data_IF_229694884222
#
_entry.id   IF_229694884222
#
_cell.length_a   1.000
_cell.length_b   1.000
_cell.length_c   1.000
_cell.angle_alpha   90.00
_cell.angle_beta   90.00
_cell.angle_gamma   90.00
#
_symmetry.space_group_name_H-M   'P 1'
#
loop_
_entity.id
_entity.type
_entity.pdbx_description
1 polymer ?
#
# COMPACT_ATOMS: atom_id res chain seq x y z
N UNK A 1 -4.55 -12.48 29.47
CA UNK A 1 -5.20 -12.67 27.95
C UNK A 1 -4.55 -11.37 26.81
N UNK A 2 -5.10 -12.00 26.06
CA UNK A 2 -4.43 -11.07 24.53
C UNK A 2 -5.40 -10.69 23.78
N UNK A 3 -4.95 -9.11 23.24
CA UNK A 3 -5.96 -8.19 22.25
C UNK A 3 -5.47 -7.65 21.22
N UNK A 4 -4.59 -8.61 20.57
CA UNK A 4 -3.95 -8.26 19.16
C UNK A 4 -4.52 -7.25 18.41
N UNK A 5 -4.46 -6.42 17.95
CA UNK A 5 -4.73 -5.02 16.98
C UNK A 5 -4.08 -4.33 16.25
N UNK A 6 -4.49 -4.33 14.85
CA UNK A 6 -3.59 -3.55 14.07
C UNK A 6 -3.77 -2.30 13.70
N UNK A 7 -3.12 -1.43 13.58
CA UNK A 7 -3.62 -0.01 13.80
C UNK A 7 -2.58 0.63 12.36
N UNK A 8 -3.42 1.20 12.02
CA UNK A 8 -2.98 1.70 10.59
C UNK A 8 -4.08 3.24 10.27
N UNK A 9 -3.46 3.73 9.23
CA UNK A 9 -4.33 5.00 8.60
C UNK A 9 -4.91 4.56 7.18
N UNK A 10 -6.30 4.89 6.92
CA UNK A 10 -6.63 5.55 5.48
C UNK A 10 -7.17 6.91 5.55
N UNK A 11 -6.34 7.99 4.51
CA UNK A 11 -6.93 8.57 3.93
C UNK A 11 -6.27 9.63 5.20
N UNK A 12 -4.67 9.80 5.52
CA UNK A 12 -4.68 10.52 7.14
C UNK A 12 -5.57 10.12 8.43
N UNK A 13 -6.49 9.19 8.21
CA UNK A 13 -7.60 9.22 9.55
C UNK A 13 -6.78 7.60 10.05
N UNK A 14 -6.95 7.42 11.65
CA UNK A 14 -6.01 6.34 12.56
C UNK A 14 -7.83 5.43 12.23
N UNK A 15 -6.90 4.18 12.12
CA UNK A 15 -8.19 3.15 12.06
C UNK A 15 -7.30 1.50 12.69
N UNK A 16 -8.13 1.15 13.40
CA UNK A 16 -8.10 -0.22 14.10
C UNK A 16 -8.61 -1.00 13.71
N UNK A 17 -7.86 -2.74 14.28
CA UNK A 17 -9.04 -3.78 13.87
C UNK A 17 -7.99 -5.22 14.53
N UNK A 18 -8.92 -5.98 14.99
CA UNK A 18 -8.55 -7.28 15.93
C UNK A 18 -8.91 -8.42 14.74
N UNK A 19 -9.61 -8.14 13.63
CA UNK A 19 -9.96 -9.31 12.81
C UNK A 19 -9.25 -9.10 11.01
N UNK A 20 -9.14 -7.80 10.67
CA UNK A 20 -9.51 -7.83 8.85
C UNK A 20 -9.22 -6.62 8.80
N UNK A 21 -7.96 -6.01 7.56
CA UNK A 21 -8.00 -5.02 6.84
C UNK A 21 -8.10 -5.70 5.55
N UNK A 22 -9.33 -5.19 4.71
CA UNK A 22 -9.71 -5.61 3.41
C UNK A 22 -9.54 -4.68 2.42
N UNK A 23 -9.31 -4.93 1.62
CA UNK A 23 -9.05 -3.82 0.24
C UNK A 23 -8.35 -2.46 0.61
N UNK A 24 -7.37 -2.67 1.05
CA UNK A 24 -6.39 -1.68 1.28
C UNK A 24 -5.61 -1.12 0.20
N UNK A 25 -5.16 0.11 0.02
CA UNK A 25 -4.02 0.60 -0.98
C UNK A 25 -2.80 -0.01 -0.27
N UNK A 26 -1.55 0.02 -1.21
CA UNK A 26 -0.14 -0.02 -0.98
C UNK A 26 -0.02 1.34 -1.37
N UNK A 27 1.51 2.04 -0.57
CA UNK A 27 2.07 1.06 0.35
C UNK A 27 1.03 1.18 1.48
N UNK A 28 0.80 0.37 2.26
CA UNK A 28 0.61 0.61 3.45
C UNK A 28 1.36 0.15 4.59
N UNK A 29 1.44 0.91 5.94
CA UNK A 29 2.09 0.71 7.29
C UNK A 29 1.01 0.24 8.48
N UNK A 30 1.53 -0.76 8.82
CA UNK A 30 0.62 -1.05 9.91
C UNK A 30 1.32 -1.33 11.10
N UNK A 31 0.87 -1.32 12.24
CA UNK A 31 1.42 -1.79 13.78
C UNK A 31 0.85 -2.72 14.33
N UNK A 32 1.20 -3.51 14.47
CA UNK A 32 0.56 -4.77 15.25
C UNK A 32 0.88 -4.67 16.72
N UNK A 33 0.13 -4.84 17.35
CA UNK A 33 0.29 -4.46 19.14
C UNK A 33 -0.12 -5.81 19.67
N UNK A 34 0.54 -7.17 20.57
CA UNK A 34 -0.16 -8.02 20.89
C UNK A 34 -1.29 -7.30 22.58
N UNK A 35 -1.16 -6.33 22.83
CA UNK A 35 -2.47 -5.74 23.92
C UNK A 35 -2.62 -6.86 25.24
N UNK A 36 -0.98 -7.40 25.76
CA UNK A 36 -1.37 -8.39 27.01
C UNK A 36 -2.26 -7.75 28.04
N UNK A 37 -3.24 -8.52 28.58
CA UNK A 37 -4.00 -7.98 29.73
C UNK A 37 -3.88 -9.12 30.92
N UNK A 38 -4.25 -8.78 32.20
CA UNK A 38 -4.42 -9.56 33.28
C UNK A 38 -3.05 -10.90 33.24
N UNK A 39 -1.94 -10.26 32.69
CA UNK A 39 -0.47 -10.93 33.01
C UNK A 39 -0.04 -11.17 34.74
N UNK A 40 0.35 -12.28 35.23
CA UNK A 40 0.55 -12.36 36.47
C UNK A 40 2.43 -11.60 36.48
N UNK A 41 2.82 -10.76 37.32
CA UNK A 41 4.05 -10.35 37.81
C UNK A 41 5.20 -11.73 37.61
N UNK A 42 4.97 -12.77 37.67
CA UNK A 42 5.48 -13.68 37.33
C UNK A 42 5.90 -14.57 36.25
N UNK A 43 5.17 -14.39 35.11
CA UNK A 43 4.69 -14.84 34.17
C UNK A 43 5.52 -13.84 33.03
N UNK A 44 6.32 -14.34 32.14
CA UNK A 44 7.41 -13.39 30.90
C UNK A 44 6.63 -14.04 29.82
N UNK A 45 5.57 -13.42 28.85
CA UNK A 45 5.47 -13.66 27.79
C UNK A 45 6.53 -13.45 26.65
N UNK A 46 6.75 -14.44 25.71
CA UNK A 46 7.32 -14.92 24.61
C UNK A 46 6.52 -14.52 23.49
N UNK A 47 6.75 -13.41 22.52
CA UNK A 47 5.78 -13.26 21.48
C UNK A 47 6.48 -14.25 20.34
N UNK A 48 5.60 -14.24 19.05
CA UNK A 48 5.98 -14.83 18.22
C UNK A 48 4.73 -14.09 16.96
N UNK A 49 5.02 -12.97 16.10
CA UNK A 49 4.36 -13.20 15.21
C UNK A 49 4.83 -13.41 13.67
N UNK A 50 4.10 -14.30 13.19
CA UNK A 50 4.19 -15.09 12.16
C UNK A 50 3.40 -14.42 10.68
N UNK A 51 4.07 -13.62 9.58
CA UNK A 51 3.48 -12.80 8.58
C UNK A 51 3.43 -14.22 7.66
N UNK A 52 2.58 -14.34 6.77
CA UNK A 52 2.29 -15.67 5.80
C UNK A 52 1.54 -15.01 4.87
N UNK A 53 2.01 -15.11 3.56
CA UNK A 53 1.42 -14.89 1.91
C UNK A 53 0.47 -16.13 1.99
N UNK A 54 -0.77 -15.68 1.38
CA UNK A 54 -2.23 -16.77 1.23
C UNK A 54 -1.31 -17.59 -0.36
N UNK A 55 -1.72 -18.72 0.40
CA UNK A 55 -1.25 -19.88 -0.46
C UNK A 55 0.05 -20.17 -0.14
N UNK A 56 0.81 -19.54 0.89
CA UNK A 56 1.95 -20.45 1.30
C UNK A 56 2.04 -21.18 2.74
N UNK A 57 2.25 -21.96 3.08
CA UNK A 57 2.54 -23.36 3.91
C UNK A 57 3.76 -22.32 5.11
N UNK A 58 4.28 -21.56 4.50
CA UNK A 58 5.67 -20.96 5.68
C UNK A 58 5.55 -19.31 5.57
N UNK A 59 5.72 -18.71 6.80
CA UNK A 59 5.77 -17.35 6.85
C UNK A 59 7.23 -17.07 6.00
N UNK A 60 7.15 -15.62 5.27
CA UNK A 60 8.21 -14.86 5.32
C UNK A 60 8.92 -14.28 6.32
N UNK A 61 8.41 -14.03 7.05
CA UNK A 61 8.89 -12.81 8.01
C UNK A 61 8.12 -13.51 9.80
N UNK A 62 9.25 -13.48 10.65
CA UNK A 62 8.80 -13.61 11.71
C UNK A 62 9.47 -12.55 12.93
N UNK A 63 8.90 -12.27 14.07
CA UNK A 63 9.00 -11.53 14.56
C UNK A 63 8.27 -11.52 16.61
N UNK A 64 9.51 -11.18 16.99
CA UNK A 64 9.10 -11.65 18.99
C UNK A 64 9.30 -10.75 19.45
N UNK A 65 8.81 -9.15 19.02
CA UNK A 65 8.33 -7.96 19.80
C UNK A 65 6.98 -8.28 20.08
N UNK A 66 6.91 -7.28 21.61
CA UNK A 66 5.39 -7.26 21.70
C UNK A 66 4.44 -6.34 20.80
N UNK A 67 5.00 -5.33 19.96
CA UNK A 67 4.78 -4.75 19.00
C UNK A 67 5.65 -4.95 17.83
N UNK A 68 5.12 -5.14 16.66
CA UNK A 68 6.05 -4.69 15.62
C UNK A 68 5.06 -4.45 14.37
N UNK A 69 5.91 -4.13 13.30
CA UNK A 69 5.61 -3.08 12.24
C UNK A 69 5.78 -3.63 11.06
N UNK A 70 5.34 -3.39 9.48
CA UNK A 70 5.19 -3.87 8.36
C UNK A 70 4.71 -2.93 7.42
N UNK A 71 5.36 -2.75 6.41
CA UNK A 71 4.89 -1.79 5.04
C UNK A 71 4.49 -2.83 4.17
N UNK A 72 3.28 -2.94 3.50
CA UNK A 72 2.90 -3.76 2.66
C UNK A 72 2.73 -2.68 1.49
N UNK A 73 3.74 -3.57 0.33
CA UNK A 73 3.79 -3.01 -0.45
C UNK A 73 3.55 -3.58 -1.76
N UNK A 74 3.01 -4.82 -1.61
CA UNK A 74 3.13 -5.79 -2.40
C UNK A 74 1.34 -6.54 -2.48
N UNK A 75 0.13 -6.53 -4.03
CA UNK A 75 -1.22 -6.41 -4.00
C UNK A 75 -1.23 -8.35 -3.31
N UNK A 76 -2.61 -8.43 -2.68
CA UNK A 76 -2.70 -9.86 -2.13
C UNK A 76 -2.76 -10.28 -0.77
N UNK A 77 -3.37 -11.03 0.22
CA UNK A 77 -3.53 -11.27 1.19
C UNK A 77 -2.68 -12.07 2.26
N UNK A 78 -2.25 -11.59 3.08
CA UNK A 78 -1.14 -11.63 4.47
C UNK A 78 -1.84 -12.20 5.36
N UNK A 79 -1.72 -13.42 6.07
CA UNK A 79 -2.04 -13.79 7.52
C UNK A 79 -1.12 -13.42 8.62
N UNK A 80 -1.28 -12.35 9.35
CA UNK A 80 -0.58 -12.23 10.54
C UNK A 80 -1.16 -12.52 11.90
N UNK A 81 0.35 -13.57 12.14
CA UNK A 81 -0.38 -14.81 13.03
C UNK A 81 0.25 -14.19 14.61
N UNK A 82 -0.30 -14.23 15.74
CA UNK A 82 0.39 -14.30 16.78
C UNK A 82 0.53 -15.45 17.82
N UNK A 83 1.61 -16.48 18.07
CA UNK A 83 1.68 -16.69 18.89
C UNK A 83 2.55 -16.84 20.39
N UNK A 84 1.61 -17.03 21.44
CA UNK A 84 2.46 -16.55 22.71
C UNK A 84 3.49 -17.89 23.38
N UNK A 85 4.07 -17.42 23.88
CA UNK A 85 4.83 -18.71 24.98
C UNK A 85 4.97 -18.28 26.57
N UNK A 86 4.86 -19.00 27.36
CA UNK A 86 5.19 -18.36 28.72
C UNK A 86 6.40 -19.24 29.24
N UNK A 87 7.27 -18.31 30.35
CA UNK A 87 8.29 -19.11 31.18
C UNK A 87 9.26 -19.52 30.36
N UNK A 88 9.61 -19.36 29.74
CA UNK A 88 10.91 -20.21 28.66
C UNK A 88 10.08 -21.74 27.92
N UNK A 89 8.96 -21.81 27.94
CA UNK A 89 8.20 -22.67 27.42
C UNK A 89 8.17 -22.66 25.85
N UNK A 90 8.81 -23.93 25.48
CA UNK A 90 8.89 -24.01 23.65
C UNK A 90 7.20 -24.18 23.13
N UNK A 91 6.41 -24.22 23.94
CA UNK A 91 5.04 -24.76 23.69
C UNK A 91 4.08 -23.17 23.18
N UNK A 92 4.35 -22.54 21.90
CA UNK A 92 3.61 -21.50 22.23
C UNK A 92 1.87 -21.53 21.90
N UNK A 93 1.00 -20.71 22.01
CA UNK A 93 -0.18 -21.06 22.05
C UNK A 93 -0.35 -20.10 20.59
N UNK A 94 -1.32 -20.29 19.55
CA UNK A 94 -1.80 -19.36 18.97
C UNK A 94 -2.74 -18.59 19.41
N UNK A 95 -2.58 -17.42 19.51
CA UNK A 95 -3.90 -16.16 20.26
C UNK A 95 -5.00 -15.43 19.11
N UNK A 96 -4.36 -15.58 17.65
CA UNK A 96 -5.17 -14.92 16.93
C UNK A 96 -4.70 -14.79 15.24
N UNK A 97 -5.30 -14.38 14.86
CA UNK A 97 -4.70 -13.96 13.10
C UNK A 97 -5.61 -12.95 12.65
N UNK A 98 -4.43 -11.77 12.34
CA UNK A 98 -5.47 -10.62 11.54
C UNK A 98 -4.65 -10.94 10.00
N UNK A 99 -5.98 -10.27 8.90
CA UNK A 99 -5.26 -10.83 7.85
C UNK A 99 -5.65 -9.08 7.29
N UNK A 100 -4.65 -9.12 6.36
CA UNK A 100 -4.40 -8.08 5.62
C UNK A 100 -4.25 -8.50 4.17
N UNK A 101 -5.80 -7.34 3.22
CA UNK A 101 -5.38 -7.53 1.72
C UNK A 101 -5.28 -6.33 1.04
N UNK A 102 -4.19 -6.43 -0.12
CA UNK A 102 -3.93 -5.50 -0.50
C UNK A 102 -4.25 -5.46 -1.53
N UNK A 103 -5.50 -4.09 -2.63
CA UNK A 103 -5.68 -4.20 -3.45
C UNK A 103 -4.69 -4.55 -4.75
N UNK A 104 -4.80 -5.18 -5.82
CA UNK A 104 -4.31 -5.26 -7.17
C UNK A 104 -4.10 -3.80 -7.68
N UNK A 105 -2.67 -3.48 -8.53
CA UNK A 105 -2.31 -2.38 -8.94
C UNK A 105 -3.31 -1.98 -9.74
N UNK A 106 -3.82 -0.92 -9.79
CA UNK A 106 -4.77 -0.40 -11.28
C UNK A 106 -3.96 1.20 -11.57
N UNK A 107 -3.66 1.41 -12.69
CA UNK A 107 -3.40 2.34 -13.49
C UNK A 107 -3.94 2.92 -14.51
N UNK A 108 -4.86 3.26 -15.22
CA UNK A 108 -4.87 3.64 -16.43
C UNK A 108 -4.65 5.19 -16.98
N UNK A 109 -4.26 5.29 -17.96
CA UNK A 109 -4.24 6.74 -18.77
C UNK A 109 -5.44 7.15 -20.04
N UNK A 110 -5.83 8.22 -20.05
CA UNK A 110 -6.48 8.70 -20.94
C UNK A 110 -6.03 8.52 -22.39
N UNK A 111 -6.89 8.18 -23.24
CA UNK A 111 -6.67 7.91 -24.60
C UNK A 111 -6.48 9.61 -25.55
N UNK A 112 -7.10 10.39 -25.17
CA UNK A 112 -6.93 11.29 -25.64
C UNK A 112 -7.00 12.77 -24.36
N UNK A 113 -6.72 14.18 -24.28
CA UNK A 113 -7.01 15.40 -23.96
C UNK A 113 -7.52 16.30 -24.61
N UNK A 114 -7.72 17.55 -24.30
CA UNK A 114 -8.73 18.82 -24.94
C UNK A 114 -7.92 19.82 -24.35
N UNK A 115 -6.72 20.41 -24.27
CA UNK A 115 -6.33 21.60 -23.08
C UNK A 115 -6.52 22.98 -24.35
N UNK A 116 -7.90 23.11 -24.27
CA UNK A 116 -8.52 24.58 -24.49
C UNK A 116 -8.89 25.49 -23.58
N UNK A 117 -9.00 25.04 -22.26
CA UNK A 117 -9.37 25.73 -20.85
C UNK A 117 -10.73 25.65 -20.68
N UNK A 118 -11.46 24.77 -21.06
CA UNK A 118 -12.91 24.56 -20.36
C UNK A 118 -13.22 23.99 -19.33
N UNK A 119 -12.50 23.63 -18.75
CA UNK A 119 -11.96 22.58 -17.25
C UNK A 119 -12.48 21.61 -17.57
N UNK A 120 -12.64 20.85 -18.95
CA UNK A 120 -12.61 19.48 -19.14
C UNK A 120 -11.69 18.85 -20.28
N UNK A 121 -11.10 17.53 -19.39
CA UNK A 121 -9.71 17.15 -19.84
C UNK A 121 -8.38 17.95 -20.29
N UNK A 122 -8.46 19.47 -19.91
CA UNK A 122 -7.30 20.20 -19.90
C UNK A 122 -5.91 19.61 -19.88
N UNK A 123 -5.92 18.74 -18.66
CA UNK A 123 -4.47 18.41 -18.25
C UNK A 123 -5.00 16.95 -18.55
N UNK A 124 -3.64 15.89 -19.42
CA UNK A 124 -3.50 14.69 -19.69
C UNK A 124 -2.52 14.18 -18.19
N UNK A 125 -3.80 13.03 -17.57
CA UNK A 125 -3.07 12.36 -16.34
C UNK A 125 -3.17 11.63 -16.14
N UNK A 126 -3.12 10.68 -15.14
CA UNK A 126 -3.51 9.53 -14.81
C UNK A 126 -5.26 9.55 -14.59
N UNK A 127 -5.70 8.76 -14.56
CA UNK A 127 -7.62 8.26 -14.30
C UNK A 127 -7.34 8.66 -12.63
N UNK A 128 -8.31 9.16 -12.13
CA UNK A 128 -8.68 9.16 -10.57
C UNK A 128 -8.95 7.70 -10.25
N UNK A 129 -9.16 6.93 -10.71
CA UNK A 129 -9.67 5.17 -10.81
C UNK A 129 -8.09 4.49 -10.12
N UNK A 130 -6.77 4.68 -9.79
CA UNK A 130 -5.36 4.30 -9.83
C UNK A 130 -5.78 4.15 -8.41
N UNK A 131 -4.99 2.77 -7.95
CA UNK A 131 -5.17 2.16 -7.31
C UNK A 131 -3.50 1.46 -6.22
N UNK A 132 -3.25 1.61 -5.57
CA UNK A 132 -1.86 0.39 -4.92
C UNK A 132 -0.54 1.05 -5.59
N UNK A 133 -0.66 2.47 -6.32
CA UNK A 133 0.64 2.98 -7.20
C UNK A 133 1.71 3.45 -6.05
N UNK A 134 3.08 2.54 -5.78
CA UNK A 134 4.05 3.19 -4.97
C UNK A 134 4.88 4.44 -5.37
N UNK A 135 4.90 3.92 -6.75
CA UNK A 135 5.89 4.57 -7.46
C UNK A 135 5.65 5.26 -8.64
N UNK A 136 5.38 6.23 -9.39
CA UNK A 136 4.73 6.50 -10.61
C UNK A 136 6.05 7.72 -10.88
N UNK A 137 6.20 7.63 -12.53
CA UNK A 137 6.88 8.02 -13.40
C UNK A 137 6.28 8.51 -14.69
N UNK A 138 5.56 8.90 -15.29
CA UNK A 138 5.12 9.08 -17.02
C UNK A 138 6.02 10.50 -17.46
N UNK A 139 6.00 10.31 -19.11
CA UNK A 139 6.40 10.87 -19.97
C UNK A 139 6.08 10.88 -21.11
N UNK A 140 6.14 11.92 -22.21
CA UNK A 140 5.40 12.30 -23.07
C UNK A 140 6.82 12.18 -23.97
N UNK A 141 6.58 11.76 -25.31
CA UNK A 141 7.19 12.02 -26.20
C UNK A 141 6.62 12.32 -27.80
N UNK A 142 7.26 13.25 -28.57
CA UNK A 142 6.68 13.60 -29.81
C UNK A 142 6.80 12.54 -30.96
N UNK A 143 6.15 12.62 -31.62
CA UNK A 143 6.11 11.50 -33.10
C UNK A 143 7.83 11.46 -33.36
N UNK A 144 8.71 12.28 -33.34
CA UNK A 144 10.27 12.39 -33.51
C UNK A 144 10.98 11.54 -32.78
N UNK A 145 10.26 10.37 -31.39
CA UNK A 145 10.54 10.45 -30.27
C UNK A 145 11.66 11.26 -29.24
N UNK A 146 11.15 12.63 -29.51
CA UNK A 146 11.52 13.64 -28.38
C UNK A 146 11.11 13.47 -27.41
N UNK A 147 11.55 13.64 -25.96
CA UNK A 147 10.76 13.79 -25.00
C UNK A 147 10.99 15.43 -24.40
N UNK A 148 9.12 15.59 -24.38
CA UNK A 148 8.57 17.23 -24.42
C UNK A 148 8.74 17.26 -23.07
N UNK A 149 8.23 16.55 -22.29
CA UNK A 149 7.17 16.43 -20.69
C UNK A 149 7.46 15.44 -20.21
N UNK A 150 7.77 15.46 -18.79
CA UNK A 150 7.60 14.11 -17.67
C UNK A 150 7.14 14.48 -16.11
N UNK A 151 6.74 13.95 -15.29
CA UNK A 151 6.15 14.27 -14.23
C UNK A 151 6.46 13.11 -12.95
N UNK A 152 6.19 12.96 -11.97
CA UNK A 152 6.31 11.84 -11.08
C UNK A 152 5.39 12.13 -10.18
N UNK A 153 4.69 13.41 -10.16
CA UNK A 153 3.42 13.19 -8.81
C UNK A 153 1.97 12.37 -9.81
N UNK A 154 1.56 11.32 -9.66
CA UNK A 154 0.48 10.90 -9.98
C UNK A 154 -0.77 11.72 -10.09
N UNK A 155 -0.95 12.38 -9.44
CA UNK A 155 -2.22 13.65 -9.24
C UNK A 155 -1.76 14.60 -10.12
N UNK A 156 -1.01 14.76 -10.72
CA UNK A 156 -0.47 15.77 -11.74
C UNK A 156 -0.43 15.79 -13.41
N UNK A 157 -0.24 16.37 -13.97
CA UNK A 157 -0.06 15.38 -15.46
C UNK A 157 0.69 16.65 -16.54
N UNK A 158 0.69 16.52 -17.46
CA UNK A 158 0.44 17.39 -18.25
C UNK A 158 -0.43 18.09 -19.67
N UNK A 159 -0.05 19.74 -19.42
CA UNK A 159 -0.93 20.65 -19.54
C UNK A 159 -1.03 21.02 -21.58
N UNK A 160 -0.37 20.43 -21.92
CA UNK A 160 -0.41 20.32 -23.83
C UNK A 160 0.58 21.36 -23.98
N UNK A 161 1.76 21.64 -22.87
CA UNK A 161 2.72 22.60 -23.37
C UNK A 161 3.66 22.26 -23.41
N UNK A 162 5.06 22.78 -24.41
CA UNK A 162 6.18 22.48 -24.70
C UNK A 162 6.95 23.81 -24.47
N UNK A 163 7.86 24.35 -24.03
CA UNK A 163 9.01 25.66 -24.00
C UNK A 163 7.61 26.83 -23.52
N UNK A 164 6.78 26.80 -22.59
CA UNK A 164 5.90 27.84 -23.03
C UNK A 164 4.72 28.17 -23.77
N UNK A 165 4.86 26.90 -25.07
CA UNK A 165 3.74 27.04 -26.17
C UNK A 165 3.11 26.11 -26.17
N UNK A 166 1.50 25.64 -26.53
CA UNK A 166 0.92 24.72 -26.73
C UNK A 166 1.48 24.25 -27.83
N UNK A 167 1.21 22.88 -27.73
CA UNK A 167 1.86 22.25 -28.92
C UNK A 167 0.63 21.96 -29.86
N UNK A 168 1.61 21.72 -31.07
CA UNK A 168 0.60 20.88 -31.98
C UNK A 168 -0.80 19.94 -31.72
N UNK A 169 -1.78 20.07 -32.21
CA UNK A 169 -2.94 19.03 -32.35
C UNK A 169 -2.07 17.56 -32.79
N UNK A 170 -2.51 16.47 -32.32
CA UNK A 170 -1.65 15.38 -33.09
C UNK A 170 -1.71 14.47 -31.90
N UNK A 171 -0.36 13.02 -32.39
CA UNK A 171 -0.47 12.08 -31.89
C UNK A 171 1.10 12.24 -30.78
N UNK A 172 1.19 12.12 -29.80
CA UNK A 172 2.01 12.02 -28.99
C UNK A 172 1.94 10.56 -28.53
N UNK A 173 2.95 9.97 -27.65
CA UNK A 173 3.86 8.73 -27.11
C UNK A 173 3.67 8.78 -25.24
N UNK A 174 2.91 8.56 -24.61
CA UNK A 174 3.50 8.01 -23.80
C UNK A 174 3.72 6.80 -22.91
N UNK A 175 4.97 7.15 -21.97
CA UNK A 175 5.80 5.63 -21.37
C UNK A 175 5.11 6.16 -19.99
N UNK A 176 4.62 5.35 -19.51
CA UNK A 176 4.70 5.44 -17.75
C UNK A 176 5.52 4.45 -17.04
#
# INVERSE_FOLDING_TARGET
DFNPTAYYSIDNQPMETNDVINDAQAPLFVTFKANPSNIDAETTPAYEWRFTKEGSDKPFMIRYEEETSFEFIESGSTSVDLYVAYNDSTDAEHISTIKVSISISLLEMPNAFSPNGDGINDIYKAKDNHKSIIDFHAYIFNRWGQKIYDWTDINSGWDGTYKGKQVAAGVYFVLV
#
